data_IF_604102436326
#
_entry.id   IF_604102436326
#
_cell.length_a   1.000
_cell.length_b   1.000
_cell.length_c   1.000
_cell.angle_alpha   90.00
_cell.angle_beta   90.00
_cell.angle_gamma   90.00
#
_symmetry.space_group_name_H-M   'P 1'
#
loop_
_entity.id
_entity.type
_entity.pdbx_description
1 polymer ?
#
# COMPACT_ATOMS: atom_id res chain seq x y z
N UNK A 1 -14.33 -11.03 -12.65
CA UNK A 1 -14.65 -12.24 -13.05
C UNK A 1 -13.46 -12.82 -14.14
N UNK A 2 -12.75 -12.98 -14.16
CA UNK A 2 -12.09 -13.73 -15.26
C UNK A 2 -12.62 -15.25 -15.97
N UNK A 3 -12.43 -14.93 -17.32
CA UNK A 3 -13.25 -16.03 -18.18
C UNK A 3 -12.47 -17.36 -17.76
N UNK A 4 -12.87 -18.47 -17.73
CA UNK A 4 -12.43 -19.73 -17.51
C UNK A 4 -11.79 -19.97 -16.19
N UNK A 5 -11.67 -19.04 -15.33
CA UNK A 5 -11.34 -19.00 -14.28
C UNK A 5 -12.80 -19.91 -13.24
N UNK A 6 -12.39 -21.05 -12.27
CA UNK A 6 -13.30 -21.59 -11.94
C UNK A 6 -13.10 -21.91 -10.21
N UNK A 7 -12.32 -20.73 -9.17
CA UNK A 7 -12.50 -20.66 -8.08
C UNK A 7 -13.19 -19.31 -7.94
N UNK A 8 -13.88 -20.13 -6.60
CA UNK A 8 -15.25 -19.11 -6.43
C UNK A 8 -14.60 -18.70 -5.17
N UNK A 9 -15.70 -17.93 -4.43
CA UNK A 9 -15.43 -17.07 -2.86
C UNK A 9 -14.31 -15.84 -2.51
N UNK A 10 -13.91 -15.51 -1.68
CA UNK A 10 -12.93 -14.43 -1.42
C UNK A 10 -11.65 -14.94 -1.02
N UNK A 11 -10.70 -14.43 -1.82
CA UNK A 11 -8.95 -14.88 -1.62
C UNK A 11 -9.37 -13.59 -0.12
N UNK A 12 -8.37 -14.32 0.54
CA UNK A 12 -7.90 -13.69 1.85
C UNK A 12 -6.70 -13.32 1.91
N UNK A 13 -5.94 -13.31 0.60
CA UNK A 13 -4.44 -12.68 0.69
C UNK A 13 -4.37 -11.13 0.33
N UNK A 14 -3.39 -10.59 0.98
CA UNK A 14 -2.95 -9.30 0.67
C UNK A 14 -3.08 -8.98 -0.39
N UNK A 15 -3.74 -7.36 -1.00
CA UNK A 15 -3.41 -7.24 -2.70
C UNK A 15 -3.45 -5.96 -2.72
N UNK A 16 -2.67 -5.26 -3.44
CA UNK A 16 -2.56 -4.16 -3.38
C UNK A 16 -3.52 -3.19 -5.00
N UNK A 17 -3.48 -2.09 -4.91
CA UNK A 17 -4.13 -1.65 -6.17
C UNK A 17 -2.91 -1.30 -7.35
N UNK A 18 -1.68 -1.20 -7.15
CA UNK A 18 -0.95 -1.58 -7.87
C UNK A 18 -0.22 -2.45 -8.75
N UNK A 19 -1.02 -3.70 -8.56
CA UNK A 19 -1.24 -5.35 -8.61
C UNK A 19 -2.55 -5.07 -9.40
N UNK A 20 -3.27 -4.38 -10.01
CA UNK A 20 -4.64 -4.74 -10.72
C UNK A 20 -4.00 -4.04 -12.47
N UNK A 21 -2.88 -3.52 -12.44
CA UNK A 21 -2.83 -3.00 -13.92
C UNK A 21 -1.77 -4.38 -14.71
N UNK A 22 -0.97 -4.89 -13.85
CA UNK A 22 -0.41 -6.34 -14.54
C UNK A 22 -1.19 -7.05 -14.48
N UNK A 23 -2.09 -7.69 -13.60
CA UNK A 23 -3.26 -8.21 -13.82
C UNK A 23 -3.98 -8.38 -14.67
N UNK A 24 -4.61 -7.20 -15.47
CA UNK A 24 -5.03 -6.76 -16.38
C UNK A 24 -4.40 -6.72 -18.02
N UNK A 25 -3.54 -6.52 -17.67
CA UNK A 25 -2.28 -7.04 -19.03
C UNK A 25 -2.18 -8.80 -19.42
N UNK A 26 -1.95 -9.57 -18.38
CA UNK A 26 -1.77 -11.24 -18.12
C UNK A 26 -3.31 -11.44 -18.71
N UNK A 27 -4.25 -10.83 -18.27
CA UNK A 27 -5.45 -11.24 -18.47
C UNK A 27 -6.14 -11.06 -19.85
N UNK A 28 -5.05 -10.26 -20.61
CA UNK A 28 -6.28 -9.98 -21.66
C UNK A 28 -4.79 -10.20 -22.83
N UNK A 29 -3.83 -10.89 -22.08
CA UNK A 29 -2.43 -11.81 -23.26
C UNK A 29 -1.31 -10.63 -23.49
N UNK A 30 -1.85 -9.65 -22.86
CA UNK A 30 -0.59 -8.54 -22.95
C UNK A 30 1.15 -8.35 -22.35
N UNK A 31 2.02 -7.87 -22.50
CA UNK A 31 2.95 -7.87 -22.17
C UNK A 31 2.67 -6.98 -20.85
N UNK A 32 3.32 -7.63 -19.69
CA UNK A 32 3.39 -6.93 -18.07
C UNK A 32 4.44 -5.92 -18.67
N UNK A 33 4.36 -3.94 -18.79
CA UNK A 33 5.81 -3.42 -18.91
C UNK A 33 7.00 -3.73 -17.75
N UNK A 34 8.06 -3.29 -17.61
CA UNK A 34 8.87 -3.08 -16.89
C UNK A 34 8.83 -2.79 -15.69
N UNK A 35 8.24 -1.73 -15.97
CA UNK A 35 8.41 -0.62 -14.79
C UNK A 35 7.63 -0.49 -13.59
N UNK A 36 6.53 -1.69 -14.00
CA UNK A 36 5.53 -1.86 -12.89
C UNK A 36 5.77 -2.69 -11.51
N UNK A 37 4.84 -1.80 -10.55
CA UNK A 37 5.70 -2.15 -8.97
C UNK A 37 4.87 -3.55 -8.30
N UNK A 38 3.95 -3.68 -9.12
CA UNK A 38 2.78 -4.54 -8.56
C UNK A 38 3.17 -6.09 -9.43
N UNK A 39 2.63 -6.98 -8.96
CA UNK A 39 2.26 -8.37 -9.66
C UNK A 39 1.14 -8.62 -10.22
N UNK A 40 0.94 -9.34 -10.80
CA UNK A 40 -0.17 -10.14 -11.51
C UNK A 40 -0.49 -11.00 -10.45
N UNK A 41 -2.01 -10.56 -10.05
CA UNK A 41 -2.69 -11.61 -8.96
C UNK A 41 -3.77 -13.26 -9.90
N UNK A 42 -2.99 -12.97 -11.09
CA UNK A 42 -4.13 -14.10 -12.19
C UNK A 42 -3.41 -15.41 -11.67
N UNK A 43 -2.11 -15.51 -10.84
CA UNK A 43 -2.35 -17.11 -10.07
C UNK A 43 -2.53 -17.31 -9.02
N UNK A 44 -2.91 -16.48 -8.44
CA UNK A 44 -3.42 -15.86 -7.24
C UNK A 44 -5.05 -16.17 -7.40
N UNK A 45 -5.85 -15.86 -8.19
CA UNK A 45 -7.48 -16.09 -8.97
C UNK A 45 -7.47 -17.23 -9.51
N UNK A 46 -6.44 -18.38 -10.09
CA UNK A 46 -6.66 -19.42 -10.01
C UNK A 46 -6.25 -20.11 -9.04
N UNK A 47 -5.19 -19.82 -7.91
CA UNK A 47 -4.97 -21.05 -6.80
C UNK A 47 -3.98 -21.62 -7.20
N UNK A 48 -3.17 -21.22 -8.28
CA UNK A 48 -1.64 -21.80 -8.30
C UNK A 48 -0.54 -21.43 -7.52
N UNK A 49 -0.60 -20.00 -7.31
CA UNK A 49 0.20 -19.12 -6.65
C UNK A 49 -0.26 -19.48 -4.44
N UNK A 50 1.22 -19.85 -4.22
CA UNK A 50 1.38 -20.76 -3.11
C UNK A 50 2.04 -19.59 -2.16
N UNK A 51 2.78 -18.89 -3.05
CA UNK A 51 3.81 -18.00 -2.13
C UNK A 51 3.35 -16.19 -2.67
N UNK A 52 2.39 -15.93 -2.72
CA UNK A 52 2.04 -14.89 -3.03
C UNK A 52 2.24 -13.70 -1.73
N UNK A 53 2.52 -12.22 -2.20
CA UNK A 53 3.20 -11.46 -0.39
C UNK A 53 2.22 -11.84 0.70
N UNK A 54 2.53 -10.95 1.93
CA UNK A 54 1.56 -11.09 3.21
C UNK A 54 1.25 -9.99 3.73
N UNK A 55 2.01 -9.20 2.99
CA UNK A 55 1.97 -8.01 3.04
C UNK A 55 1.67 -6.16 2.21
N UNK A 56 1.34 -5.57 2.34
CA UNK A 56 1.08 -4.08 1.34
C UNK A 56 1.88 -3.25 2.24
N UNK A 57 2.52 -1.94 1.52
CA UNK A 57 3.14 -1.82 1.75
C UNK A 57 3.08 0.13 1.25
N UNK A 58 2.23 1.24 1.73
CA UNK A 58 1.29 1.97 1.07
C UNK A 58 2.06 3.28 1.47
N UNK A 59 2.00 3.81 0.48
CA UNK A 59 2.39 5.48 0.91
C UNK A 59 1.65 6.73 0.92
N UNK A 60 1.43 7.71 2.00
CA UNK A 60 0.86 8.51 1.66
C UNK A 60 1.55 9.51 2.65
N UNK A 61 1.61 10.56 1.37
CA UNK A 61 2.62 11.84 1.67
C UNK A 61 3.93 11.36 2.49
N UNK A 62 3.60 11.35 3.73
CA UNK A 62 5.05 11.59 4.60
C UNK A 62 4.85 10.25 5.40
N UNK A 63 3.18 9.65 5.20
CA UNK A 63 2.89 8.58 5.85
C UNK A 63 3.79 7.47 5.05
N UNK A 64 4.02 6.24 5.73
CA UNK A 64 4.50 4.81 5.16
C UNK A 64 3.82 3.77 6.41
N UNK A 65 2.80 3.49 5.58
CA UNK A 65 2.23 2.30 6.16
C UNK A 65 2.44 0.52 5.60
N UNK A 66 2.59 -0.20 6.92
CA UNK A 66 2.80 -1.77 6.69
C UNK A 66 1.48 -2.47 6.62
N UNK A 67 0.77 -2.99 6.28
CA UNK A 67 -0.33 -3.48 6.30
C UNK A 67 -0.30 -5.22 6.33
N UNK A 68 -0.61 -5.91 7.06
CA UNK A 68 -1.08 -7.14 6.57
C UNK A 68 -2.26 -7.92 7.77
N UNK A 69 -2.44 -8.81 7.75
CA UNK A 69 -3.97 -9.60 8.73
C UNK A 69 -3.60 -9.27 10.20
N UNK A 70 -2.53 -9.06 10.78
CA UNK A 70 -2.42 -9.08 12.02
C UNK A 70 -2.05 -7.18 12.31
N UNK A 71 -0.98 -6.98 11.70
CA UNK A 71 -0.37 -5.66 12.45
C UNK A 71 -1.29 -4.33 11.00
N UNK A 72 -1.40 -3.20 11.53
CA UNK A 72 -1.54 -2.07 10.41
C UNK A 72 -0.28 -1.01 11.70
N UNK A 73 0.96 -1.07 11.03
CA UNK A 73 1.87 -0.70 11.27
C UNK A 73 1.93 1.04 10.45
N UNK A 74 1.33 2.47 10.85
CA UNK A 74 1.90 3.41 10.28
C UNK A 74 3.06 4.31 10.47
N UNK A 75 4.08 4.97 10.09
CA UNK A 75 4.90 5.58 10.27
C UNK A 75 5.34 7.32 9.45
N UNK A 76 5.33 8.18 10.12
CA UNK A 76 5.47 9.54 9.32
C UNK A 76 6.57 10.07 9.76
N UNK A 77 7.38 10.52 8.19
CA UNK A 77 8.58 11.28 8.47
C UNK A 77 8.52 12.60 7.82
N UNK A 78 9.38 13.19 7.92
CA UNK A 78 9.76 14.61 7.19
C UNK A 78 10.29 14.24 5.70
N UNK A 79 10.49 15.74 5.00
CA UNK A 79 11.45 15.53 4.11
C UNK A 79 12.47 14.94 3.85
N UNK A 80 13.39 15.06 5.03
CA UNK A 80 14.73 14.41 4.93
C UNK A 80 15.01 12.86 5.48
N UNK A 81 13.42 12.99 5.94
CA UNK A 81 13.26 11.12 6.31
C UNK A 81 13.41 11.30 7.97
N UNK A 82 13.39 11.98 8.92
CA UNK A 82 13.58 11.85 10.14
C UNK A 82 12.36 11.70 10.96
N UNK A 83 12.08 10.89 11.41
CA UNK A 83 10.53 10.49 12.33
C UNK A 83 10.04 11.44 12.68
N UNK A 84 8.54 11.45 12.72
CA UNK A 84 7.71 12.51 13.26
C UNK A 84 6.99 11.92 14.61
N UNK A 85 6.40 10.04 14.18
CA UNK A 85 5.42 9.78 15.14
C UNK A 85 5.29 8.24 14.36
N UNK A 86 4.11 7.56 14.99
CA UNK A 86 3.94 6.53 14.60
C UNK A 86 2.71 5.58 15.45
N UNK A 87 1.75 4.92 14.45
CA UNK A 87 0.53 4.49 15.10
C UNK A 87 0.92 2.73 14.91
N UNK A 88 0.53 2.19 16.01
CA UNK A 88 0.41 0.19 15.87
C UNK A 88 -1.21 -0.51 16.23
N UNK A 89 -1.85 -1.04 15.21
CA UNK A 89 -2.71 -1.37 15.77
C UNK A 89 -2.94 -2.93 15.40
N UNK A 90 -3.29 -3.62 16.27
CA UNK A 90 -3.35 -4.99 16.74
C UNK A 90 -4.53 -5.71 15.98
N UNK A 91 -4.89 -6.15 14.87
CA UNK A 91 -5.80 -6.53 14.68
C UNK A 91 -6.77 -7.76 15.07
N UNK A 92 -6.06 -8.90 15.63
CA UNK A 92 -6.46 -9.67 16.25
C UNK A 92 -7.41 -9.00 17.62
N UNK A 93 -7.65 -8.12 18.11
CA UNK A 93 -7.85 -7.43 19.24
C UNK A 93 -8.63 -6.33 19.02
N UNK A 94 -8.44 -5.34 17.90
CA UNK A 94 -8.60 -4.30 17.51
C UNK A 94 -8.86 -3.74 15.93
N UNK A 95 -9.62 -4.58 15.38
CA UNK A 95 -9.98 -4.42 14.18
C UNK A 95 -10.34 -3.23 13.65
N UNK A 96 -10.93 -2.16 15.00
CA UNK A 96 -11.60 -1.08 13.97
C UNK A 96 -10.49 0.23 14.38
N UNK A 97 -9.50 0.04 14.57
CA UNK A 97 -8.33 0.62 14.97
C UNK A 97 -8.42 1.97 16.24
N UNK A 98 -9.00 1.22 16.92
CA UNK A 98 -9.83 2.33 18.20
C UNK A 98 -8.55 2.69 19.09
N UNK A 99 -6.95 2.05 19.37
CA UNK A 99 -6.21 2.09 20.29
C UNK A 99 -4.87 2.27 19.36
N UNK A 100 -4.43 3.15 19.57
CA UNK A 100 -2.75 2.94 18.95
C UNK A 100 -2.07 2.48 20.21
N UNK A 101 -1.09 1.82 20.26
CA UNK A 101 -0.22 1.05 20.81
C UNK A 101 0.77 0.31 20.99
N UNK A 102 1.29 1.67 19.58
CA UNK A 102 3.39 1.97 19.19
C UNK A 102 4.14 2.09 20.36
N UNK A 103 3.44 3.06 21.18
CA UNK A 103 4.41 3.24 22.26
C UNK A 103 4.26 2.55 23.60
N UNK A 104 3.26 1.41 23.47
CA UNK A 104 2.96 0.65 24.60
C UNK A 104 4.92 -0.51 24.44
N UNK A 105 5.66 -0.65 25.88
CA UNK A 105 6.79 -1.18 26.04
C UNK A 105 6.59 -2.76 25.44
N UNK A 106 5.41 -3.25 25.50
CA UNK A 106 5.68 -4.75 24.83
C UNK A 106 5.65 -4.60 23.65
N UNK A 107 4.80 -3.58 22.64
CA UNK A 107 5.35 -3.82 21.25
C UNK A 107 6.19 -3.26 20.90
N UNK A 108 7.65 -2.68 21.52
CA UNK A 108 8.42 -2.49 21.07
C UNK A 108 9.23 -3.24 19.88
N UNK A 109 9.07 -4.50 20.24
CA UNK A 109 10.18 -5.59 19.41
C UNK A 109 9.37 -5.64 17.85
N UNK A 110 7.58 -5.37 18.23
CA UNK A 110 6.98 -5.58 16.76
C UNK A 110 7.42 -4.17 15.67
N UNK A 111 7.11 -3.35 16.52
CA UNK A 111 7.50 -2.18 15.78
C UNK A 111 8.46 -1.70 15.19
N UNK A 112 9.93 -2.20 16.37
CA UNK A 112 11.17 -2.54 15.52
C UNK A 112 11.28 -3.19 14.29
N UNK A 113 10.46 -4.16 14.12
CA UNK A 113 10.27 -5.62 13.30
C UNK A 113 9.67 -4.55 12.08
N UNK A 114 8.70 -4.35 11.89
CA UNK A 114 8.14 -3.61 10.92
C UNK A 114 8.52 -2.30 10.55
N UNK A 115 9.60 -1.65 11.23
CA UNK A 115 10.22 -0.76 10.39
C UNK A 115 11.06 -1.22 9.66
N UNK A 116 11.80 -2.30 9.86
CA UNK A 116 12.79 -3.25 9.26
C UNK A 116 12.38 -3.65 8.15
N UNK A 117 10.89 -4.03 7.84
CA UNK A 117 10.37 -4.45 6.79
C UNK A 117 10.00 -3.78 5.85
N UNK A 118 9.40 -2.48 6.61
CA UNK A 118 9.39 -1.55 5.50
C UNK A 118 10.99 -0.82 4.72
N UNK A 119 11.58 -1.00 5.40
CA UNK A 119 13.12 -0.04 4.81
C UNK A 119 13.70 -1.85 4.13
N UNK A 120 13.53 -2.81 4.04
CA UNK A 120 14.26 -4.23 3.52
C UNK A 120 13.37 -4.03 2.43
N UNK A 121 11.60 -4.51 2.68
CA UNK A 121 11.15 -3.99 0.90
C UNK A 121 10.77 -2.52 -0.04
N UNK A 122 11.22 -1.11 0.45
CA UNK A 122 11.57 -0.53 -0.19
C UNK A 122 12.59 0.86 0.00
N UNK A 123 13.35 0.43 1.35
CA UNK A 123 14.85 1.53 0.84
C UNK A 123 14.35 2.68 1.63
N UNK A 124 15.31 3.43 2.30
CA UNK A 124 15.13 4.82 3.05
C UNK A 124 14.69 5.71 2.68
N UNK A 125 14.71 6.14 0.96
CA UNK A 125 14.67 7.15 0.13
C UNK A 125 12.59 6.72 0.58
N UNK A 126 12.19 5.56 0.26
CA UNK A 126 10.70 5.74 0.26
C UNK A 126 10.07 6.15 1.76
N UNK A 127 11.15 6.21 2.74
CA UNK A 127 10.36 6.91 4.06
C UNK A 127 10.49 8.58 4.08
N UNK A 128 11.10 9.41 2.73
CA UNK A 128 10.77 10.51 3.02
C UNK A 128 9.47 10.81 2.25
N UNK A 129 9.14 12.31 2.96
CA UNK A 129 7.91 12.96 2.33
C UNK A 129 7.60 13.33 0.79
N UNK A 130 6.72 12.74 0.19
CA UNK A 130 6.99 13.21 -1.19
C UNK A 130 6.32 14.81 -1.10
N UNK A 131 7.43 15.19 -1.94
CA UNK A 131 6.91 16.67 -2.03
C UNK A 131 5.89 17.27 -2.57
N UNK A 132 4.98 17.99 -2.07
CA UNK A 132 3.59 18.55 -2.89
C UNK A 132 3.99 18.89 -4.02
N UNK A 133 2.82 18.27 -5.18
CA UNK A 133 3.01 18.93 -6.54
C UNK A 133 2.63 20.11 -6.47
N UNK A 134 2.69 20.88 -7.37
CA UNK A 134 2.71 22.40 -7.62
C UNK A 134 1.14 22.06 -7.57
N UNK A 135 0.04 22.78 -7.54
CA UNK A 135 -1.14 22.94 -8.20
C UNK A 135 -1.17 23.35 -9.09
N UNK A 136 -1.23 23.26 -10.74
CA UNK A 136 -1.55 23.86 -11.68
C UNK A 136 -2.52 25.00 -10.96
N UNK A 137 -2.12 26.64 -11.73
CA UNK A 137 -2.71 27.68 -11.13
C UNK A 137 -3.87 27.34 -12.26
N UNK A 138 -5.07 26.98 -11.59
CA UNK A 138 -6.63 27.15 -12.21
C UNK A 138 -6.63 28.42 -13.42
N UNK A 139 -5.69 28.55 -14.13
CA UNK A 139 -6.58 29.75 -14.95
C UNK A 139 -7.94 30.27 -15.31
N UNK A 140 -8.59 30.62 -14.24
CA UNK A 140 -9.89 31.52 -14.35
C UNK A 140 -10.62 31.19 -15.88
N UNK A 141 -11.64 30.39 -15.79
CA UNK A 141 -12.81 30.56 -16.77
C UNK A 141 -13.29 31.99 -16.56
N UNK A 142 -12.91 32.75 -17.93
CA UNK A 142 -13.72 33.78 -18.52
C UNK A 142 -14.94 33.27 -18.68
N UNK A 143 -15.95 33.76 -17.78
CA UNK A 143 -17.63 33.55 -17.87
C UNK A 143 -17.60 34.46 -19.35
N UNK A 144 -17.90 33.81 -20.15
CA UNK A 144 -18.40 34.20 -21.29
C UNK A 144 -19.68 35.11 -21.28
N UNK A 145 -19.50 36.61 -21.43
CA UNK A 145 -20.80 37.56 -20.88
C UNK A 145 -21.51 37.73 -22.15
N UNK A 146 -22.59 36.07 -22.47
CA UNK A 146 -23.54 36.56 -23.30
C UNK A 146 -24.38 37.87 -23.73
N UNK A 147 -23.93 38.54 -24.54
CA UNK A 147 -25.06 39.44 -24.83
C UNK A 147 -26.50 39.31 -25.52
#
# INVERSE_FOLDING_TARGET
>A
KVPGNQKKGAEPKVVEFVDVYPTLCEAVGLPVPHHTEGESMMKLMTGEDKSWKDCAIIKWHSGVTYFDRDYGYTQWNDKAGNFQGHMLFLYRNDHLETKNVADAPENKEIVAQLQKEILARRGKDFMKQVPKADKPERKGTQAHKRK
#
